data_IF_366285932722
#
_entry.id   IF_366285932722
#
_cell.length_a   1.000
_cell.length_b   1.000
_cell.length_c   1.000
_cell.angle_alpha   90.00
_cell.angle_beta   90.00
_cell.angle_gamma   90.00
#
_symmetry.space_group_name_H-M   'P 1'
#
loop_
_entity.id
_entity.type
_entity.pdbx_description
1 polymer ?
#
# COMPACT_ATOMS: atom_id res chain seq x y z
N UNK A 1 10.15 -1.61 -23.51
CA UNK A 1 9.36 -1.76 -22.65
C UNK A 1 8.65 -3.01 -23.68
N UNK A 2 8.78 -3.21 -24.70
CA UNK A 2 8.46 -4.31 -25.59
C UNK A 2 9.41 -5.51 -25.54
N UNK A 3 10.97 -4.85 -25.74
CA UNK A 3 11.74 -6.35 -25.06
C UNK A 3 11.84 -7.15 -23.72
N UNK A 4 11.22 -6.09 -22.58
CA UNK A 4 10.86 -6.51 -21.42
C UNK A 4 9.90 -7.20 -21.59
N UNK A 5 9.05 -7.50 -22.10
CA UNK A 5 7.73 -8.07 -22.22
C UNK A 5 6.73 -7.46 -21.43
N UNK A 6 6.93 -6.04 -21.11
CA UNK A 6 5.82 -5.54 -20.76
C UNK A 6 4.35 -4.69 -21.42
N UNK A 7 4.50 -4.47 -22.63
CA UNK A 7 4.35 -3.86 -23.48
C UNK A 7 4.03 -5.53 -25.09
N UNK A 8 2.60 -5.71 -25.27
CA UNK A 8 2.55 -6.14 -26.76
C UNK A 8 2.44 -5.18 -27.92
N UNK A 9 2.67 -5.40 -28.85
CA UNK A 9 2.43 -4.18 -29.68
C UNK A 9 1.97 -5.52 -31.14
N UNK A 10 0.26 -5.20 -31.43
CA UNK A 10 -0.11 -6.22 -32.06
C UNK A 10 -0.15 -4.89 -33.71
N UNK A 11 0.23 -5.81 -34.91
CA UNK A 11 -0.19 -5.20 -35.63
C UNK A 11 -1.73 -4.84 -36.36
N UNK A 12 -2.53 -4.13 -36.02
CA UNK A 12 -4.10 -4.06 -36.67
C UNK A 12 -4.60 -3.21 -37.79
N UNK A 13 -5.06 -4.17 -38.53
CA UNK A 13 -5.17 -4.11 -40.06
C UNK A 13 -7.09 -3.19 -40.18
N UNK A 14 -7.01 -1.54 -39.78
CA UNK A 14 -7.89 -0.89 -40.04
C UNK A 14 -8.00 -0.39 -41.53
N UNK A 15 -8.93 0.02 -42.07
CA UNK A 15 -9.20 -0.30 -43.68
C UNK A 15 -8.31 1.53 -44.08
N UNK A 16 -7.86 2.46 -43.39
CA UNK A 16 -7.09 3.38 -43.53
C UNK A 16 -5.51 3.49 -43.21
N UNK A 17 -4.61 2.85 -43.43
CA UNK A 17 -3.61 2.56 -42.64
C UNK A 17 -3.28 1.41 -41.91
N UNK A 18 -1.86 1.46 -40.94
CA UNK A 18 -1.13 0.53 -40.59
C UNK A 18 -1.49 1.11 -38.90
N UNK A 19 -2.43 0.70 -38.13
CA UNK A 19 -2.32 1.54 -36.97
C UNK A 19 -1.38 -0.22 -36.02
N UNK A 20 -1.12 0.62 -35.27
CA UNK A 20 0.00 -0.50 -34.26
C UNK A 20 -1.25 -0.22 -32.51
N UNK A 21 -1.69 -1.37 -32.00
CA UNK A 21 -2.38 -1.61 -31.04
C UNK A 21 -1.00 -1.90 -30.23
N UNK A 22 -1.30 -1.21 -28.89
CA UNK A 22 -0.22 -1.57 -27.57
C UNK A 22 -1.48 -1.86 -26.98
N UNK A 23 -0.78 -3.34 -26.22
CA UNK A 23 -1.71 -3.84 -25.02
C UNK A 23 -0.91 -3.96 -24.01
N UNK A 24 -0.71 -4.02 -22.63
CA UNK A 24 -0.12 -4.33 -21.43
C UNK A 24 -0.41 -5.07 -21.59
N UNK A 25 0.89 -6.16 -21.31
CA UNK A 25 0.85 -8.11 -20.83
C UNK A 25 1.29 -8.13 -19.47
N UNK A 26 1.24 -7.42 -18.77
CA UNK A 26 1.95 -7.52 -16.91
C UNK A 26 0.74 -6.83 -16.17
N UNK A 27 0.15 -7.66 -15.32
CA UNK A 27 -1.02 -7.06 -14.20
C UNK A 27 -0.34 -5.73 -13.30
N UNK A 28 1.28 -6.52 -13.18
CA UNK A 28 2.17 -5.79 -11.70
C UNK A 28 3.27 -5.74 -12.59
N UNK A 29 4.18 -4.79 -12.25
CA UNK A 29 5.49 -4.32 -12.27
C UNK A 29 6.04 -4.14 -11.03
N UNK A 30 6.61 -4.99 -10.21
CA UNK A 30 7.56 -4.77 -8.90
C UNK A 30 9.00 -4.25 -9.27
N UNK A 31 9.34 -3.17 -8.96
CA UNK A 31 10.45 -2.37 -9.08
C UNK A 31 11.17 -2.66 -7.53
N UNK A 32 12.28 -3.47 -7.41
CA UNK A 32 12.87 -3.78 -6.48
C UNK A 32 14.09 -2.43 -6.45
N UNK A 33 14.22 -1.63 -6.00
CA UNK A 33 15.41 -0.66 -5.65
C UNK A 33 16.06 -0.74 -4.74
N UNK A 34 15.95 -1.88 -4.29
CA UNK A 34 16.93 -2.43 -2.76
C UNK A 34 18.16 -3.00 -4.00
N UNK A 35 19.68 -2.28 -3.91
CA UNK A 35 20.82 -2.79 -4.75
C UNK A 35 21.11 -4.15 -4.10
N UNK A 36 21.41 -5.25 -4.91
CA UNK A 36 21.16 -6.42 -5.13
C UNK A 36 22.73 -6.83 -4.38
N UNK A 37 23.04 -6.01 -3.62
CA UNK A 37 24.33 -6.20 -2.43
C UNK A 37 23.94 -6.87 -1.19
N UNK A 38 22.40 -6.75 -0.61
CA UNK A 38 22.15 -7.34 0.49
C UNK A 38 21.46 -8.81 0.34
N UNK A 39 22.34 -9.43 -0.24
CA UNK A 39 21.78 -11.11 0.08
C UNK A 39 20.91 -10.54 1.55
N UNK A 40 19.75 -11.36 1.57
CA UNK A 40 18.94 -11.41 2.80
C UNK A 40 19.97 -11.90 3.89
N UNK A 41 20.45 -11.27 4.83
CA UNK A 41 21.48 -11.62 5.86
C UNK A 41 20.09 -13.14 6.10
N UNK A 42 21.19 -13.98 6.94
CA UNK A 42 20.51 -15.42 7.17
C UNK A 42 19.41 -15.06 8.57
N UNK A 43 19.45 -14.23 8.84
CA UNK A 43 19.08 -13.26 10.51
C UNK A 43 17.62 -12.12 10.08
N UNK A 44 16.76 -12.23 9.05
CA UNK A 44 16.20 -11.26 8.61
C UNK A 44 15.01 -12.11 9.28
N UNK A 45 14.16 -11.05 9.79
CA UNK A 45 12.75 -11.57 10.19
C UNK A 45 11.49 -10.19 8.97
N UNK A 46 10.78 -10.95 8.41
CA UNK A 46 9.54 -10.15 7.70
C UNK A 46 8.17 -10.47 8.29
N UNK A 47 6.90 -9.26 8.27
CA UNK A 47 5.96 -9.62 8.36
C UNK A 47 5.27 -8.70 7.30
N UNK A 48 3.97 -9.10 7.33
CA UNK A 48 2.98 -8.76 6.68
C UNK A 48 1.80 -8.24 8.04
N UNK A 49 1.22 -7.01 7.86
CA UNK A 49 0.74 -6.81 8.37
C UNK A 49 -0.79 -6.23 7.74
N UNK A 50 -1.75 -6.66 7.46
CA UNK A 50 -3.05 -6.00 7.08
C UNK A 50 -3.65 -5.05 7.14
N UNK A 51 -3.47 -3.84 6.56
CA UNK A 51 -4.19 -2.34 6.92
C UNK A 51 -4.73 -2.11 7.76
N UNK A 52 -5.97 -3.47 8.15
CA UNK A 52 -6.89 -3.53 9.18
C UNK A 52 -6.74 -3.75 10.37
N UNK A 53 -5.68 -4.44 10.46
CA UNK A 53 -5.29 -4.86 11.64
C UNK A 53 -4.61 -3.70 12.82
N UNK A 54 -4.66 -2.62 12.87
CA UNK A 54 -4.47 -1.61 13.81
C UNK A 54 -5.00 -1.80 15.55
N UNK A 55 -3.88 -1.56 16.23
CA UNK A 55 -4.42 -1.53 17.48
C UNK A 55 -5.39 -0.53 18.41
N UNK A 56 -5.06 0.34 17.65
CA UNK A 56 -5.59 1.97 18.29
C UNK A 56 -5.95 2.86 17.00
N UNK A 57 -7.19 3.76 17.13
CA UNK A 57 -7.11 4.89 15.67
C UNK A 57 -7.23 6.26 16.95
N UNK A 58 -7.73 7.26 16.63
CA UNK A 58 -8.30 8.11 16.56
C UNK A 58 -8.24 8.86 15.09
N UNK A 59 -9.47 8.82 14.53
CA UNK A 59 -9.79 9.25 13.15
C UNK A 59 -10.83 10.52 12.98
N UNK A 60 -10.27 11.20 11.98
CA UNK A 60 -11.64 12.84 11.54
C UNK A 60 -11.99 12.49 10.49
N UNK A 61 -13.09 12.90 9.66
CA UNK A 61 -13.26 13.09 8.68
C UNK A 61 -12.28 14.19 7.93
N UNK A 62 -12.38 13.50 6.43
CA UNK A 62 -12.84 12.55 5.35
C UNK A 62 -12.28 11.71 6.13
N UNK A 63 -13.40 10.38 6.30
CA UNK A 63 -12.69 9.07 6.67
C UNK A 63 -13.77 8.02 6.29
N UNK A 64 -12.50 7.02 5.90
CA UNK A 64 -13.53 5.83 5.85
C UNK A 64 -12.51 4.12 5.65
N UNK A 65 -12.82 3.28 5.44
CA UNK A 65 -12.91 1.82 5.51
C UNK A 65 -13.04 1.08 4.19
N UNK A 66 -12.35 0.75 3.21
CA UNK A 66 -13.19 -0.17 2.14
C UNK A 66 -12.44 -1.39 2.43
N UNK A 67 -13.39 -2.50 1.58
CA UNK A 67 -12.41 -3.74 1.01
C UNK A 67 -12.08 -3.50 -0.31
N UNK A 68 -12.05 -4.77 -0.93
CA UNK A 68 -11.52 -4.59 -2.20
C UNK A 68 -12.80 -4.47 -3.16
N UNK A 69 -13.94 -4.77 -3.12
CA UNK A 69 -15.31 -4.75 -3.54
C UNK A 69 -16.35 -3.30 -2.83
N UNK A 70 -16.32 -3.36 -1.23
CA UNK A 70 -17.02 -2.71 -0.88
C UNK A 70 -16.46 -1.51 0.22
N UNK A 71 -17.64 -0.76 0.60
CA UNK A 71 -17.22 0.28 1.89
C UNK A 71 -17.36 -0.75 3.15
N UNK A 72 -16.89 -0.20 4.20
CA UNK A 72 -17.08 -1.19 5.31
C UNK A 72 -17.56 0.00 6.13
N UNK A 73 -18.68 0.10 6.07
CA UNK A 73 -19.85 1.29 7.04
C UNK A 73 -20.22 2.14 5.96
N UNK A 74 -20.28 3.68 6.52
CA UNK A 74 -20.64 4.72 5.74
C UNK A 74 -19.08 5.77 6.12
N UNK A 75 -18.91 6.15 4.81
CA UNK A 75 -17.79 7.54 4.77
C UNK A 75 -18.13 8.67 5.75
N UNK A 76 -17.05 9.28 5.95
CA UNK A 76 -16.81 10.24 6.93
C UNK A 76 -17.72 9.56 8.36
N UNK A 77 -18.22 8.65 8.76
CA UNK A 77 -18.06 7.80 10.49
C UNK A 77 -17.06 7.42 11.16
N UNK A 78 -16.42 7.93 11.93
CA UNK A 78 -14.93 7.36 12.79
C UNK A 78 -15.16 6.08 13.14
N UNK A 79 -16.62 5.75 13.65
CA UNK A 79 -16.89 4.69 13.93
C UNK A 79 -17.20 3.05 13.97
N UNK A 80 -16.72 3.24 11.93
CA UNK A 80 -16.57 1.92 11.43
C UNK A 80 -15.42 1.58 11.32
N UNK A 81 -14.43 2.30 12.46
CA UNK A 81 -12.85 1.63 12.39
C UNK A 81 -12.98 0.70 13.90
N UNK A 82 -13.79 0.87 14.38
CA UNK A 82 -14.29 -0.04 15.68
C UNK A 82 -15.21 -1.31 15.29
N UNK A 83 -15.66 -1.00 13.87
CA UNK A 83 -16.65 -2.45 13.51
C UNK A 83 -15.76 -3.04 13.00
N UNK A 84 -16.14 -4.48 13.63
CA UNK A 84 -15.20 -5.59 13.18
C UNK A 84 -14.98 -6.29 12.07
N UNK A 85 -15.15 -5.75 11.26
CA UNK A 85 -15.08 -5.75 9.31
C UNK A 85 -13.78 -4.78 9.29
N UNK A 86 -13.37 -4.34 10.41
CA UNK A 86 -12.40 -3.49 9.71
C UNK A 86 -10.85 -4.35 9.54
N UNK A 87 -11.11 -5.30 9.68
CA UNK A 87 -9.66 -6.23 9.68
C UNK A 87 -9.88 -6.71 8.13
N UNK A 88 -10.99 -6.56 7.49
CA UNK A 88 -11.02 -7.17 6.39
C UNK A 88 -10.30 -5.67 5.31
N UNK A 89 -10.51 -4.63 5.80
CA UNK A 89 -9.86 -3.71 4.96
C UNK A 89 -8.68 -3.50 4.59
N UNK A 90 -8.92 -2.98 2.97
CA UNK A 90 -7.85 -3.00 2.04
C UNK A 90 -7.17 -1.61 1.83
N UNK A 91 -8.16 -0.59 1.90
CA UNK A 91 -8.35 0.74 2.01
C UNK A 91 -8.32 1.42 3.20
N UNK A 92 -7.64 2.25 3.52
CA UNK A 92 -7.93 3.06 4.97
C UNK A 92 -7.51 4.47 4.56
N UNK A 93 -8.42 5.32 5.15
CA UNK A 93 -8.24 6.91 4.36
C UNK A 93 -8.74 7.79 5.70
N UNK A 94 -8.13 8.90 6.64
CA UNK A 94 -8.59 9.96 7.15
C UNK A 94 -8.10 11.42 6.91
N UNK A 95 -8.89 12.50 6.85
CA UNK A 95 -8.40 13.33 6.61
C UNK A 95 -7.34 13.99 7.87
N UNK A 96 -7.70 13.78 9.00
CA UNK A 96 -6.76 13.85 10.60
C UNK A 96 -6.92 13.27 11.52
N UNK A 97 -5.25 12.67 12.10
CA UNK A 97 -5.69 11.48 13.12
C UNK A 97 -4.28 10.94 13.16
N UNK A 98 -4.46 9.28 14.06
CA UNK A 98 -3.61 8.31 13.37
C UNK A 98 -4.07 7.20 13.45
N UNK A 99 -3.29 6.27 13.41
CA UNK A 99 -3.54 4.75 13.11
C UNK A 99 -2.21 3.94 13.88
N UNK A 100 -2.63 3.10 15.32
CA UNK A 100 -1.31 2.55 15.28
C UNK A 100 -1.41 1.18 15.44
N UNK A 101 -0.26 0.55 14.84
CA UNK A 101 0.24 -0.36 14.31
C UNK A 101 0.78 -1.33 15.91
N UNK A 102 0.36 -2.66 15.85
CA UNK A 102 1.28 -3.03 16.56
C UNK A 102 2.39 -4.52 16.34
N UNK A 103 3.49 -4.22 16.01
CA UNK A 103 4.50 -5.17 15.36
C UNK A 103 5.32 -6.06 16.61
N UNK A 104 4.92 -7.65 16.32
CA UNK A 104 5.72 -8.21 17.15
C UNK A 104 6.99 -8.70 17.63
N UNK A 105 7.28 -8.41 18.46
CA UNK A 105 9.10 -8.76 18.14
C UNK A 105 8.87 -10.82 18.31
N UNK A 106 9.29 -11.02 17.39
CA UNK A 106 10.16 -12.59 17.36
C UNK A 106 11.18 -12.79 16.95
N UNK A 107 12.02 -11.61 17.65
CA UNK A 107 13.79 -11.98 18.09
C UNK A 107 13.72 -12.86 18.80
N UNK A 108 14.88 -13.81 19.01
CA UNK A 108 15.43 -14.24 19.66
C UNK A 108 15.66 -13.66 21.16
N UNK A 109 15.32 -13.51 22.58
CA UNK A 109 15.65 -13.08 23.65
C UNK A 109 17.32 -12.57 23.67
N UNK A 110 17.77 -11.49 23.46
CA UNK A 110 19.09 -10.71 23.47
C UNK A 110 19.28 -10.08 21.98
N UNK A 111 18.92 -10.43 21.31
CA UNK A 111 19.31 -9.88 20.13
C UNK A 111 18.55 -8.51 19.69
N UNK A 112 19.99 -7.90 18.87
CA UNK A 112 19.80 -6.63 18.31
C UNK A 112 19.29 -6.26 17.32
N UNK A 113 18.54 -5.23 17.36
CA UNK A 113 17.51 -4.80 16.04
C UNK A 113 19.07 -3.49 15.45
N UNK A 114 19.50 -4.04 14.36
CA UNK A 114 20.69 -3.46 13.44
C UNK A 114 19.69 -2.46 12.40
N UNK A 115 18.83 -2.82 11.86
CA UNK A 115 18.32 -2.10 10.67
C UNK A 115 16.67 -2.68 10.96
N UNK A 116 15.61 -1.58 10.97
CA UNK A 116 14.28 -1.67 10.71
C UNK A 116 14.16 -1.32 9.26
N UNK A 117 13.25 -1.99 8.55
CA UNK A 117 12.47 -1.01 6.79
C UNK A 117 10.77 -1.62 7.08
N UNK A 118 10.70 -0.54 6.93
CA UNK A 118 8.89 -0.38 6.94
C UNK A 118 8.91 -0.16 4.91
N UNK A 119 7.92 -1.32 4.81
CA UNK A 119 7.27 -0.47 3.40
C UNK A 119 5.76 -0.51 3.26
N UNK A 120 5.03 0.35 3.03
CA UNK A 120 3.50 0.67 2.85
C UNK A 120 3.34 1.20 1.61
N UNK A 121 2.21 1.20 1.04
CA UNK A 121 1.68 2.54 -0.01
C UNK A 121 0.72 3.22 0.70
N UNK A 122 0.98 4.61 0.06
CA UNK A 122 0.70 5.87 0.80
C UNK A 122 0.32 6.42 -1.11
N UNK A 123 -1.04 7.18 -0.65
CA UNK A 123 -1.10 7.92 -1.55
C UNK A 123 -2.18 9.20 -1.20
N UNK A 124 -2.07 10.54 -1.84
CA UNK A 124 -3.06 11.54 -1.46
C UNK A 124 -4.22 11.04 -2.36
N UNK A 125 -5.36 11.45 -1.97
CA UNK A 125 -7.00 10.70 -2.07
C UNK A 125 -7.51 11.54 -2.85
N UNK A 126 -7.48 12.77 -3.30
CA UNK A 126 -8.28 13.34 -3.88
C UNK A 126 -6.69 14.09 -5.20
N UNK A 127 -7.58 14.81 -6.50
CA UNK A 127 -6.97 15.63 -7.31
C UNK A 127 -7.16 17.04 -6.60
N UNK A 128 -6.44 17.60 -6.64
CA UNK A 128 -6.14 19.20 -6.53
C UNK A 128 -5.85 19.21 -5.03
N UNK A 129 -5.88 17.90 -4.09
CA UNK A 129 -5.14 18.51 -2.87
C UNK A 129 -3.67 19.39 -2.72
N UNK A 130 -3.42 19.75 -1.20
CA UNK A 130 -2.37 20.35 -0.71
C UNK A 130 -1.28 19.41 -1.00
N UNK A 131 -0.42 19.69 -1.76
CA UNK A 131 0.87 18.98 -1.97
C UNK A 131 1.84 19.18 -0.91
N UNK A 132 1.60 20.22 0.12
CA UNK A 132 2.12 20.52 1.24
C UNK A 132 2.01 19.89 2.89
N UNK A 133 0.89 18.81 2.73
CA UNK A 133 0.83 17.83 3.97
C UNK A 133 2.01 16.96 4.29
N UNK A 134 2.29 17.33 5.31
CA UNK A 134 3.41 16.75 6.20
C UNK A 134 2.74 14.93 6.62
N UNK A 135 3.52 14.37 6.22
CA UNK A 135 3.45 12.89 6.86
C UNK A 135 4.27 12.63 7.72
N UNK A 136 3.59 12.61 8.81
CA UNK A 136 5.02 12.30 10.40
C UNK A 136 4.68 10.88 10.30
N UNK A 137 5.66 9.60 10.45
CA UNK A 137 5.36 8.95 11.03
C UNK A 137 6.59 8.62 12.67
N UNK A 138 5.65 8.74 13.75
CA UNK A 138 6.60 9.23 14.96
C UNK A 138 6.78 6.94 15.01
N UNK A 139 7.98 6.69 15.33
CA UNK A 139 8.13 5.64 15.58
C UNK A 139 8.90 5.39 17.42
N UNK A 140 8.27 4.62 18.41
CA UNK A 140 8.34 4.67 19.79
C UNK A 140 8.50 3.69 20.03
#
# INVERSE_FOLDING_TARGET
>A
LEEAGILAILPEHSGHGNQKVCRINVDKILVDIASNNDSPAEDSYSIDIPIGNYFNYSVYPTCGLSTTDNLIGEVDDPRYFAHPSHVDAKILWFGRGFIDYRIPNMLPPGQKIDRLTLSFEISSEAPGVNNDWLLIFPFS
#
